data_IF_620224859129
#
_entry.id   IF_620224859129
#
_cell.length_a   1.000
_cell.length_b   1.000
_cell.length_c   1.000
_cell.angle_alpha   90.00
_cell.angle_beta   90.00
_cell.angle_gamma   90.00
#
_symmetry.space_group_name_H-M   'P 1'
#
loop_
_entity.id
_entity.type
_entity.pdbx_description
1 polymer ?
#
# COMPACT_ATOMS: atom_id res chain seq x y z
N UNK A 1 17.58 -9.27 1.64
CA UNK A 1 16.79 -8.87 3.28
C UNK A 1 15.43 -8.13 2.58
N UNK A 2 14.48 -8.33 2.98
CA UNK A 2 12.94 -7.86 3.00
C UNK A 2 12.90 -6.48 3.69
N UNK A 3 13.20 -5.03 3.23
CA UNK A 3 13.08 -4.18 4.48
C UNK A 3 11.64 -3.86 4.15
N UNK A 4 10.70 -4.11 5.39
CA UNK A 4 9.32 -3.78 5.70
C UNK A 4 9.23 -2.49 6.19
N UNK A 5 8.33 -1.49 5.55
CA UNK A 5 8.81 0.00 6.06
C UNK A 5 7.40 0.09 6.71
N UNK A 6 7.05 0.80 7.57
CA UNK A 6 5.57 0.75 8.75
C UNK A 6 6.17 2.24 8.93
N UNK A 7 4.42 3.05 8.08
CA UNK A 7 4.28 4.33 8.65
C UNK A 7 3.46 4.41 9.86
N UNK A 8 3.72 4.86 10.74
CA UNK A 8 3.43 5.05 12.18
C UNK A 8 2.58 5.72 12.32
N UNK A 9 1.00 5.51 12.53
CA UNK A 9 -0.32 6.34 12.89
C UNK A 9 -1.22 5.16 13.45
N UNK A 10 -0.69 5.45 15.26
CA UNK A 10 -1.57 5.20 16.24
C UNK A 10 -2.37 3.79 16.00
N UNK A 11 -2.11 2.65 14.69
CA UNK A 11 -2.92 1.71 14.91
C UNK A 11 -1.72 0.72 14.53
N UNK A 12 -1.78 -0.18 14.79
CA UNK A 12 -0.39 -1.17 14.28
C UNK A 12 -0.66 -2.45 13.46
N UNK A 13 -1.94 -1.71 12.75
CA UNK A 13 -2.41 -2.48 11.54
C UNK A 13 -1.77 -1.58 10.14
N UNK A 14 -1.28 -2.34 9.31
CA UNK A 14 -0.03 -1.71 8.55
C UNK A 14 -1.42 -0.93 7.06
N UNK A 15 -1.26 0.07 6.68
CA UNK A 15 -2.13 0.72 6.08
C UNK A 15 -1.69 0.57 4.48
N UNK A 16 -0.94 -0.08 4.21
CA UNK A 16 -0.12 -0.58 2.81
C UNK A 16 1.01 -1.49 2.87
N UNK A 17 1.30 -2.48 1.60
CA UNK A 17 2.43 -3.26 1.86
C UNK A 17 3.01 -2.91 0.04
N UNK A 18 4.42 -2.58 0.42
CA UNK A 18 5.95 -2.31 -0.63
C UNK A 18 6.29 -3.86 -0.71
N UNK A 19 6.73 -4.61 -1.60
CA UNK A 19 7.34 -5.10 -2.36
C UNK A 19 8.33 -5.05 -3.29
N UNK A 20 9.41 -5.35 -2.96
CA UNK A 20 10.62 -4.44 -4.38
C UNK A 20 10.88 -5.99 -5.11
N UNK A 21 10.67 -5.88 -6.17
CA UNK A 21 10.79 -6.59 -7.45
C UNK A 21 12.27 -6.64 -7.32
N UNK A 22 12.62 -5.76 -7.94
CA UNK A 22 14.21 -5.18 -8.58
C UNK A 22 14.64 -3.89 -7.46
N UNK A 23 15.77 -3.59 -7.83
CA UNK A 23 16.75 -2.23 -7.71
C UNK A 23 15.61 -0.87 -8.16
N UNK A 24 14.48 -1.24 -8.70
CA UNK A 24 13.77 0.41 -9.37
C UNK A 24 12.42 -0.12 -9.61
N UNK A 25 12.36 -1.31 -8.96
CA UNK A 25 10.82 -1.60 -9.12
C UNK A 25 10.26 -2.28 -7.96
N UNK A 26 8.83 -1.79 -7.69
CA UNK A 26 8.21 -2.18 -6.29
C UNK A 26 6.64 -2.31 -6.68
N UNK A 27 6.49 -3.38 -6.26
CA UNK A 27 4.26 -3.93 -6.13
C UNK A 27 4.68 -2.79 -4.80
N UNK A 28 3.27 -2.20 -5.28
CA UNK A 28 2.09 -1.19 -4.07
C UNK A 28 0.89 -1.99 -4.09
N UNK A 29 0.55 -2.31 -2.68
CA UNK A 29 -0.53 -2.93 -2.35
C UNK A 29 -1.10 -1.70 -1.29
N UNK A 30 -2.37 -1.40 -1.88
CA UNK A 30 -2.82 -0.38 -0.72
C UNK A 30 -4.32 -1.06 0.64
N UNK A 31 -4.34 -1.24 1.21
CA UNK A 31 -5.42 -1.57 2.48
C UNK A 31 -6.52 -0.36 3.24
N UNK A 32 -5.83 0.59 2.71
CA UNK A 32 -6.76 1.67 3.43
C UNK A 32 -7.06 1.64 5.05
N UNK A 33 -7.22 2.48 5.39
CA UNK A 33 -7.03 3.22 6.99
C UNK A 33 -8.14 2.00 7.55
N UNK A 34 -7.20 1.28 9.04
CA UNK A 34 -8.07 0.59 9.60
C UNK A 34 -8.91 1.48 10.83
N UNK A 35 -10.14 1.28 10.60
CA UNK A 35 -11.20 1.90 11.92
C UNK A 35 -11.18 0.97 12.53
N UNK A 36 -10.81 1.19 14.11
CA UNK A 36 -11.00 0.60 15.04
C UNK A 36 -12.08 0.06 15.91
N UNK A 37 -13.28 1.31 15.42
CA UNK A 37 -14.48 1.22 16.24
C UNK A 37 -15.26 0.71 15.27
N UNK A 38 -15.28 0.37 14.25
CA UNK A 38 -16.19 -0.43 13.03
C UNK A 38 -15.57 -1.53 12.82
N UNK A 39 -14.27 -1.96 12.86
CA UNK A 39 -13.36 -3.10 13.21
C UNK A 39 -13.39 -3.26 11.69
N UNK A 40 -13.03 -2.27 10.51
CA UNK A 40 -13.07 -2.42 9.15
C UNK A 40 -11.95 -1.66 8.44
N UNK A 41 -11.88 -2.05 7.09
CA UNK A 41 -10.93 -1.27 6.37
C UNK A 41 -11.91 0.26 5.42
N UNK A 42 -11.14 1.28 5.75
CA UNK A 42 -12.08 2.75 5.03
C UNK A 42 -10.76 3.04 3.95
N UNK A 43 -11.67 3.76 2.96
CA UNK A 43 -10.99 4.62 2.17
C UNK A 43 -9.96 2.93 1.30
N UNK A 44 -10.34 1.98 0.70
CA UNK A 44 -10.38 1.21 0.07
C UNK A 44 -9.52 1.36 -1.34
N UNK A 45 -10.22 2.58 -1.63
CA UNK A 45 -10.33 2.90 -3.03
C UNK A 45 -8.48 3.72 -2.95
N UNK A 46 -8.22 3.53 -4.18
CA UNK A 46 -6.86 4.34 -4.43
C UNK A 46 -6.64 4.70 -5.52
N UNK A 47 -6.25 6.06 -5.60
CA UNK A 47 -6.18 6.89 -6.43
C UNK A 47 -5.33 6.54 -7.42
N UNK A 48 -3.95 5.82 -7.01
CA UNK A 48 -3.14 4.97 -8.34
C UNK A 48 -4.09 3.91 -9.81
N UNK A 49 -5.30 3.63 -8.32
CA UNK A 49 -5.99 2.50 -9.64
C UNK A 49 -7.09 2.51 -10.22
N UNK A 50 -7.10 4.71 -10.15
CA UNK A 50 -9.01 4.58 -10.94
C UNK A 50 -8.45 4.76 -12.41
N UNK A 51 -7.57 4.96 -12.95
CA UNK A 51 -7.64 4.81 -14.59
C UNK A 51 -7.57 3.33 -14.98
N UNK A 52 -6.98 1.93 -14.06
CA UNK A 52 -6.54 0.62 -14.50
C UNK A 52 -7.66 0.01 -13.48
N UNK A 53 -8.14 -0.50 -14.03
CA UNK A 53 -8.89 -1.53 -13.16
C UNK A 53 -7.88 -2.78 -12.72
N UNK A 54 -6.96 -2.85 -12.77
CA UNK A 54 -5.82 -3.66 -12.22
C UNK A 54 -6.07 -3.55 -10.82
N UNK A 55 -5.48 -4.41 -9.70
CA UNK A 55 -5.20 -4.40 -8.51
C UNK A 55 -4.12 -4.12 -8.13
N UNK A 56 -3.26 -4.21 -9.12
CA UNK A 56 -1.43 -4.36 -8.84
C UNK A 56 -0.82 -2.60 -9.09
N UNK A 57 -0.69 -1.88 -8.48
CA UNK A 57 0.13 -0.68 -8.34
C UNK A 57 2.09 -1.07 -8.66
N UNK A 58 2.40 -0.86 -9.98
CA UNK A 58 4.01 -0.87 -9.81
C UNK A 58 4.69 0.31 -10.30
N UNK A 59 5.82 0.70 -8.93
CA UNK A 59 6.24 1.70 -9.02
C UNK A 59 7.30 1.71 -9.20
N UNK A 60 8.20 2.66 -10.13
CA UNK A 60 8.95 2.40 -10.65
C UNK A 60 9.87 3.50 -10.16
N UNK A 61 11.15 3.27 -9.45
CA UNK A 61 12.11 4.40 -8.96
C UNK A 61 12.51 5.83 -10.28
N UNK A 62 12.10 6.44 -9.94
CA UNK A 62 12.40 8.40 -11.22
C UNK A 62 14.10 8.17 -10.73
N UNK A 63 14.51 8.33 -12.27
CA UNK A 63 15.60 8.83 -12.21
C UNK A 63 16.67 10.03 -11.87
#
# INVERSE_FOLDING_TARGET
MLKNYTIDNVNDEPIAYIKMIDDKTYHFYWYGFYNKKTKKREFKENSFQQETNNEEVILKKCE
#
